data_IF_316703338630
#
_entry.id   IF_316703338630
#
_cell.length_a   1.000
_cell.length_b   1.000
_cell.length_c   1.000
_cell.angle_alpha   90.00
_cell.angle_beta   90.00
_cell.angle_gamma   90.00
#
_symmetry.space_group_name_H-M   'P 1'
#
loop_
_entity.id
_entity.type
_entity.pdbx_description
1 polymer ?
#
# COMPACT_ATOMS: atom_id res chain seq x y z
N UNK A 1 -15.46 -13.98 -3.71
CA UNK A 1 -17.52 -13.77 -4.13
C UNK A 1 -18.12 -12.73 -5.01
N UNK A 2 -16.98 -11.53 -3.68
CA UNK A 2 -17.20 -10.03 -3.60
C UNK A 2 -16.88 -9.76 -4.63
N UNK A 3 -15.47 -9.81 -4.96
CA UNK A 3 -14.66 -9.29 -6.69
C UNK A 3 -15.45 -9.85 -7.34
N UNK A 4 -15.99 -10.93 -7.99
CA UNK A 4 -16.64 -11.39 -9.20
C UNK A 4 -18.38 -10.49 -9.09
N UNK A 5 -19.00 -10.57 -7.56
CA UNK A 5 -20.06 -9.59 -8.23
C UNK A 5 -20.05 -7.86 -8.33
N UNK A 6 -18.74 -7.51 -7.61
CA UNK A 6 -18.75 -6.06 -8.33
C UNK A 6 -18.37 -5.90 -9.61
N UNK A 7 -17.24 -7.22 -10.09
CA UNK A 7 -17.15 -7.13 -11.83
C UNK A 7 -18.44 -7.51 -12.55
N UNK A 8 -19.48 -8.14 -11.83
CA UNK A 8 -20.43 -8.27 -12.66
C UNK A 8 -21.27 -7.03 -12.93
N UNK A 9 -21.29 -6.55 -11.54
CA UNK A 9 -21.94 -4.89 -11.87
C UNK A 9 -21.65 -4.15 -12.33
N UNK A 10 -20.18 -3.61 -12.74
CA UNK A 10 -19.35 -2.87 -13.17
C UNK A 10 -19.39 -3.32 -14.98
N UNK A 11 -19.44 -4.51 -15.20
CA UNK A 11 -19.62 -4.90 -16.73
C UNK A 11 -18.23 -5.47 -16.42
N UNK A 12 -18.16 -6.62 -17.38
CA UNK A 12 -16.70 -7.09 -18.10
C UNK A 12 -15.67 -6.40 -18.60
N UNK A 13 -15.94 -4.67 -19.42
CA UNK A 13 -14.97 -4.09 -19.34
C UNK A 13 -14.44 -3.06 -18.51
N UNK A 14 -15.05 -3.20 -17.17
CA UNK A 14 -14.75 -2.60 -15.73
C UNK A 14 -13.41 -2.99 -15.75
N UNK A 15 -12.89 -1.89 -15.08
CA UNK A 15 -11.10 -2.27 -14.42
C UNK A 15 -11.40 -1.91 -13.00
N UNK A 16 -10.68 -3.45 -12.42
CA UNK A 16 -10.32 -3.12 -11.11
C UNK A 16 -8.81 -2.72 -10.62
N UNK A 17 -8.80 -2.00 -9.88
CA UNK A 17 -7.88 -0.77 -8.93
C UNK A 17 -7.46 -1.78 -7.99
N UNK A 18 -6.36 -2.51 -7.74
CA UNK A 18 -5.78 -3.44 -6.56
C UNK A 18 -4.89 -2.59 -5.93
N UNK A 19 -5.62 -2.03 -4.32
CA UNK A 19 -4.35 -1.74 -3.71
C UNK A 19 -3.53 -2.83 -2.88
N UNK A 20 -2.17 -2.87 -3.16
CA UNK A 20 -1.47 -3.86 -2.54
C UNK A 20 -0.56 -3.01 -1.18
N UNK A 21 -0.80 -2.62 0.30
CA UNK A 21 -0.51 -2.08 0.73
C UNK A 21 -0.17 -2.75 1.87
N UNK A 22 1.01 -2.05 2.76
CA UNK A 22 1.01 -1.93 4.32
C UNK A 22 0.08 -0.87 4.77
N UNK A 23 0.35 -0.65 6.41
CA UNK A 23 -0.68 0.57 6.99
C UNK A 23 -0.81 1.67 6.38
N UNK A 24 -0.11 2.52 4.74
CA UNK A 24 -0.90 3.13 4.47
C UNK A 24 -1.78 2.83 3.15
N UNK A 25 -2.15 2.16 3.32
CA UNK A 25 -3.17 1.65 2.18
C UNK A 25 -4.10 0.99 3.58
N UNK A 26 -4.05 0.08 3.61
CA UNK A 26 -4.70 -0.59 5.10
C UNK A 26 -4.80 0.27 6.27
N UNK A 27 -6.22 0.78 6.35
CA UNK A 27 -6.68 1.76 7.16
C UNK A 27 -6.20 2.14 8.48
N UNK A 28 -5.14 3.23 8.47
CA UNK A 28 -4.52 3.67 9.45
C UNK A 28 -5.42 5.14 9.89
N UNK A 29 -6.42 4.61 10.79
CA UNK A 29 -7.04 6.14 11.77
C UNK A 29 -6.49 6.82 11.99
N UNK A 30 -5.09 7.41 11.62
CA UNK A 30 -5.21 8.94 11.78
C UNK A 30 -4.86 9.48 10.76
N UNK A 31 -5.19 9.24 9.65
CA UNK A 31 -5.11 10.46 8.46
C UNK A 31 -6.33 11.42 8.46
N UNK A 32 -7.44 10.74 9.50
CA UNK A 32 -9.01 11.37 9.42
C UNK A 32 -8.74 12.25 11.10
N UNK A 33 -7.96 12.75 12.00
CA UNK A 33 -8.56 12.86 13.10
C UNK A 33 -7.56 14.03 13.73
N UNK A 34 -6.99 14.56 12.42
CA UNK A 34 -6.18 16.07 12.42
C UNK A 34 -5.38 16.33 14.06
N UNK A 35 -4.50 14.76 14.43
CA UNK A 35 -3.95 14.76 15.37
C UNK A 35 -4.70 14.49 16.69
N UNK A 36 -5.49 13.99 16.60
CA UNK A 36 -6.29 13.86 17.97
C UNK A 36 -5.94 12.00 18.75
N UNK A 37 -5.71 12.26 19.91
CA UNK A 37 -5.81 10.76 20.53
C UNK A 37 -6.42 9.65 20.52
N UNK A 38 -6.18 8.67 20.10
CA UNK A 38 -6.58 7.33 19.66
C UNK A 38 -8.02 7.00 21.05
N UNK A 39 -7.65 7.04 21.95
CA UNK A 39 -8.97 7.31 22.89
C UNK A 39 -9.84 8.07 22.27
N UNK A 40 -10.46 9.23 21.42
CA UNK A 40 -11.54 9.49 21.18
C UNK A 40 -12.00 9.00 20.19
N UNK A 41 -11.74 8.09 19.87
CA UNK A 41 -12.03 7.19 18.42
C UNK A 41 -13.29 5.80 18.73
N UNK A 42 -14.22 6.69 17.94
CA UNK A 42 -16.02 5.76 17.95
C UNK A 42 -15.95 5.46 16.14
N UNK A 43 -15.56 3.90 16.95
CA UNK A 43 -15.60 2.88 15.37
C UNK A 43 -17.10 3.06 14.17
N UNK A 44 -17.81 3.79 15.16
CA UNK A 44 -19.08 4.05 14.70
C UNK A 44 -19.03 5.22 13.18
N UNK A 45 -18.40 6.30 13.59
CA UNK A 45 -17.81 7.62 12.59
C UNK A 45 -16.53 7.16 11.75
N UNK A 46 -15.93 5.68 11.83
CA UNK A 46 -15.12 5.53 10.59
C UNK A 46 -16.10 4.65 9.72
N UNK A 47 -17.16 4.40 9.68
CA UNK A 47 -17.65 3.48 8.60
C UNK A 47 -19.33 4.86 8.20
N UNK A 48 -19.14 4.67 6.68
CA UNK A 48 -20.59 5.23 5.86
C UNK A 48 -20.85 4.11 5.42
N UNK A 49 -22.14 4.41 4.74
CA UNK A 49 -22.98 3.56 3.46
C UNK A 49 -21.87 3.35 2.33
N UNK A 50 -21.99 2.21 2.27
CA UNK A 50 -21.46 1.57 1.35
C UNK A 50 -21.33 2.30 -0.58
N UNK A 51 -20.21 2.25 -0.82
CA UNK A 51 -20.54 3.11 -2.32
C UNK A 51 -19.80 2.15 -3.50
N UNK A 52 -20.40 2.84 -4.55
CA UNK A 52 -19.69 2.38 -5.73
C UNK A 52 -20.10 0.80 -6.38
N UNK A 53 -21.30 0.41 -5.72
CA UNK A 53 -21.09 -1.33 -5.98
C UNK A 53 -21.20 -2.31 -4.42
N UNK A 54 -20.21 -1.73 -3.79
CA UNK A 54 -20.18 -2.13 -2.33
C UNK A 54 -21.71 -2.36 -1.57
N UNK A 55 -22.74 -1.55 -2.01
CA UNK A 55 -24.07 -1.60 -1.35
C UNK A 55 -24.51 -2.87 -1.58
N UNK A 56 -24.28 -3.03 -2.68
CA UNK A 56 -25.23 -4.71 -3.48
C UNK A 56 -23.92 -5.78 -2.58
N UNK A 57 -23.17 -5.89 -2.35
CA UNK A 57 -21.99 -6.85 -2.15
C UNK A 57 -21.92 -7.16 -0.41
N UNK A 58 -21.52 -6.01 0.17
CA UNK A 58 -21.69 -5.90 1.87
C UNK A 58 -22.90 -5.96 2.49
N UNK A 59 -22.87 -6.91 4.17
CA UNK A 59 -23.93 -7.14 4.55
C UNK A 59 -23.55 -6.78 6.31
N UNK A 60 -23.98 -6.11 6.47
CA UNK A 60 -24.51 -4.54 6.44
C UNK A 60 -23.88 -3.79 5.38
N UNK A 61 -24.26 -2.86 4.49
CA UNK A 61 -23.79 -2.35 3.21
C UNK A 61 -23.45 -1.15 3.98
N UNK A 62 -22.10 -1.35 4.79
CA UNK A 62 -21.41 -0.57 4.98
C UNK A 62 -20.07 -0.32 4.85
N UNK A 63 -19.25 0.89 4.59
CA UNK A 63 -17.13 0.68 4.19
C UNK A 63 -16.95 0.94 5.70
N UNK A 64 -16.05 1.06 5.81
CA UNK A 64 -15.04 1.72 6.72
C UNK A 64 -14.38 2.60 5.59
N UNK A 65 -14.74 4.25 6.13
CA UNK A 65 -14.14 5.26 5.08
C UNK A 65 -12.18 5.27 5.03
N UNK A 66 -11.61 4.08 4.58
CA UNK A 66 -10.35 4.18 3.74
C UNK A 66 -10.13 4.33 2.84
N UNK A 67 -9.02 4.06 2.51
CA UNK A 67 -8.12 4.79 0.66
C UNK A 67 -9.53 4.29 -0.13
N UNK A 68 -9.62 2.81 0.03
CA UNK A 68 -10.31 2.35 -0.87
C UNK A 68 -12.04 2.74 -1.02
N UNK A 69 -12.48 3.35 0.05
CA UNK A 69 -13.86 3.79 0.14
C UNK A 69 -13.50 5.37 -0.62
N UNK A 70 -12.75 5.99 -0.21
CA UNK A 70 -12.69 7.27 -0.61
C UNK A 70 -12.36 7.34 -2.57
N UNK A 71 -11.31 6.38 -3.14
CA UNK A 71 -11.12 6.17 -4.10
C UNK A 71 -12.17 5.88 -5.03
N UNK A 72 -12.89 4.79 -4.48
CA UNK A 72 -14.68 4.32 -4.66
C UNK A 72 -15.39 5.58 -4.79
N UNK A 73 -15.77 6.71 -4.02
CA UNK A 73 -16.31 7.71 -4.41
C UNK A 73 -16.33 8.56 -4.97
N UNK A 74 -14.49 8.41 -5.76
CA UNK A 74 -14.70 9.60 -6.54
C UNK A 74 -14.45 9.11 -7.57
N UNK A 75 -14.21 7.74 -8.21
CA UNK A 75 -14.56 6.91 -9.19
C UNK A 75 -15.89 6.94 -9.28
N UNK A 76 -17.33 6.52 -8.87
CA UNK A 76 -18.42 6.85 -8.84
C UNK A 76 -19.13 8.37 -9.16
N UNK A 77 -17.78 9.42 -8.77
CA UNK A 77 -18.16 10.87 -8.84
C UNK A 77 -17.90 11.34 -10.27
N UNK A 78 -16.78 10.68 -10.93
CA UNK A 78 -16.69 11.16 -12.35
C UNK A 78 -16.62 10.15 -12.95
N UNK A 79 -18.07 9.44 -12.84
CA UNK A 79 -18.46 8.36 -13.49
C UNK A 79 -17.43 7.40 -14.30
N UNK A 80 -16.53 7.19 -13.14
CA UNK A 80 -15.53 5.79 -13.97
C UNK A 80 -16.07 4.51 -13.95
N UNK A 81 -15.89 3.76 -15.67
CA UNK A 81 -16.05 1.99 -15.53
C UNK A 81 -14.84 1.49 -15.00
N UNK A 82 -14.60 2.00 -13.50
CA UNK A 82 -13.66 1.19 -12.33
C UNK A 82 -13.91 1.20 -11.12
N UNK A 83 -13.50 0.65 -10.37
CA UNK A 83 -13.75 0.46 -8.97
C UNK A 83 -12.53 -0.45 -8.30
N UNK A 84 -11.91 0.11 -6.96
CA UNK A 84 -11.39 0.05 -6.22
C UNK A 84 -11.39 -0.87 -5.21
N UNK A 85 -9.69 -2.05 -4.90
CA UNK A 85 -10.13 -2.93 -4.00
C UNK A 85 -8.95 -3.03 -3.10
N UNK A 86 -9.28 -2.76 -1.13
CA UNK A 86 -8.59 -2.83 -1.00
C UNK A 86 -7.93 -4.07 -0.23
N UNK A 87 -6.77 -4.71 -0.18
CA UNK A 87 -6.19 -5.91 -0.35
C UNK A 87 -4.95 -5.58 0.55
N UNK A 88 -4.70 -4.48 1.11
CA UNK A 88 -3.32 -4.09 2.17
C UNK A 88 -3.91 -4.68 3.77
N UNK A 89 -2.14 -5.26 3.80
CA UNK A 89 -2.05 -5.66 5.10
C UNK A 89 -1.35 -4.79 6.18
N UNK A 90 -1.82 -4.21 7.32
CA UNK A 90 -1.16 -3.32 8.38
C UNK A 90 0.14 -4.11 8.92
N UNK A 91 0.87 -3.48 9.19
CA UNK A 91 2.37 -3.13 9.54
C UNK A 91 3.24 -4.84 9.51
N UNK A 92 2.72 -4.98 8.05
CA UNK A 92 3.40 -5.45 7.16
C UNK A 92 4.71 -5.17 6.51
N UNK A 93 5.90 -5.72 6.52
CA UNK A 93 7.09 -5.66 5.78
C UNK A 93 6.88 -5.97 4.60
N UNK A 94 8.07 -5.27 3.30
CA UNK A 94 7.97 -5.84 2.61
C UNK A 94 9.22 -7.22 2.43
N UNK A 95 9.92 -7.12 3.11
CA UNK A 95 10.76 -8.11 2.93
C UNK A 95 10.22 -9.49 3.67
N UNK A 96 9.34 -9.56 4.37
CA UNK A 96 8.43 -10.57 4.83
C UNK A 96 7.27 -11.50 3.61
N UNK A 97 7.27 -10.34 2.71
CA UNK A 97 6.49 -10.83 1.56
C UNK A 97 7.61 -11.14 0.58
N UNK A 98 8.49 -10.62 0.11
CA UNK A 98 9.48 -11.64 -0.95
C UNK A 98 10.71 -11.79 -0.79
N UNK A 99 10.83 -11.61 0.75
CA UNK A 99 12.10 -12.50 1.66
C UNK A 99 13.64 -11.96 0.88
N UNK A 100 14.73 -11.87 1.95
CA UNK A 100 15.46 -10.94 2.06
C UNK A 100 16.59 -11.57 3.16
N UNK A 101 16.97 -10.10 3.89
CA UNK A 101 17.94 -10.76 4.85
C UNK A 101 17.45 -9.44 5.75
N UNK A 102 16.84 -10.20 6.78
CA UNK A 102 16.16 -9.67 7.88
C UNK A 102 17.38 -9.81 9.07
N UNK A 103 18.03 -8.69 10.09
CA UNK A 103 18.41 -8.68 11.02
C UNK A 103 20.18 -8.91 10.51
N UNK A 104 21.14 -8.30 10.13
CA UNK A 104 22.66 -8.96 9.98
C UNK A 104 22.62 -9.79 8.65
N UNK A 105 22.26 -11.38 8.55
CA UNK A 105 22.56 -11.95 7.94
C UNK A 105 21.23 -13.17 7.68
N UNK A 106 20.35 -13.20 8.57
CA UNK A 106 19.48 -14.04 8.49
C UNK A 106 18.51 -14.38 7.33
N UNK A 107 18.75 -15.41 6.11
CA UNK A 107 17.67 -15.36 5.16
C UNK A 107 16.60 -15.20 5.65
N UNK A 108 15.63 -14.47 5.39
CA UNK A 108 14.06 -14.88 5.70
C UNK A 108 13.57 -15.47 4.42
N UNK A 109 12.89 -16.83 4.12
CA UNK A 109 11.79 -17.18 3.56
C UNK A 109 10.24 -16.27 3.32
N UNK A 110 10.49 -15.42 2.50
CA UNK A 110 9.66 -14.88 2.46
C UNK A 110 8.33 -15.49 1.44
N UNK A 111 7.17 -14.75 1.98
CA UNK A 111 6.07 -15.72 1.06
C UNK A 111 4.59 -14.21 0.90
N UNK A 112 3.97 -14.25 -0.73
CA UNK A 112 3.12 -13.60 -0.07
C UNK A 112 2.09 -14.19 0.70
N UNK A 113 1.23 -13.11 1.19
CA UNK A 113 0.19 -13.39 2.02
C UNK A 113 -1.18 -13.42 1.60
N UNK A 114 -2.46 -13.91 2.23
CA UNK A 114 -3.70 -14.28 1.38
C UNK A 114 -4.02 -13.31 0.62
N UNK A 115 -4.21 -12.16 0.75
CA UNK A 115 -4.33 -10.72 0.18
C UNK A 115 -3.64 -10.54 -1.03
N UNK A 116 -2.14 -10.43 -1.29
CA UNK A 116 -1.62 -10.57 -2.07
C UNK A 116 -1.85 -11.61 -3.24
N UNK A 117 -2.11 -12.86 -2.85
CA UNK A 117 -2.31 -14.09 -3.48
C UNK A 117 -3.68 -13.86 -4.51
N UNK A 118 -4.54 -13.54 -3.52
CA UNK A 118 -5.56 -13.02 -3.75
C UNK A 118 -5.94 -11.74 -5.04
N UNK A 119 -4.85 -10.78 -5.04
CA UNK A 119 -4.62 -10.23 -6.25
C UNK A 119 -3.68 -10.70 -7.02
N UNK A 120 -2.90 -11.90 -7.21
CA UNK A 120 -2.12 -12.52 -8.00
C UNK A 120 -3.58 -13.00 -8.86
N UNK A 121 -3.90 -13.83 -8.00
CA UNK A 121 -4.67 -14.87 -8.75
C UNK A 121 -5.73 -14.48 -9.57
N UNK A 122 -6.52 -13.05 -9.24
CA UNK A 122 -7.78 -12.40 -9.71
C UNK A 122 -7.72 -11.34 -10.85
N UNK A 123 -6.40 -10.36 -10.47
CA UNK A 123 -5.73 -9.70 -11.57
C UNK A 123 -5.92 -9.73 -13.05
N UNK A 124 -6.91 -9.25 -13.87
CA UNK A 124 -6.99 -9.28 -15.10
C UNK A 124 -6.07 -7.94 -16.08
N UNK A 125 -5.72 -8.17 -17.42
CA UNK A 125 -5.19 -7.71 -18.12
C UNK A 125 -4.99 -6.07 -18.35
N UNK A 126 -6.71 -5.62 -18.02
CA UNK A 126 -7.34 -4.33 -18.02
C UNK A 126 -7.24 -3.83 -16.48
N UNK A 127 -6.67 -4.08 -15.51
CA UNK A 127 -6.73 -3.82 -13.87
C UNK A 127 -5.60 -2.77 -13.65
N UNK A 128 -5.41 -2.25 -12.90
CA UNK A 128 -4.49 -1.49 -12.28
C UNK A 128 -4.08 -1.95 -10.64
N UNK A 129 -2.50 -2.00 -10.63
CA UNK A 129 -2.14 -2.47 -9.29
C UNK A 129 -1.66 -0.98 -8.64
N UNK A 130 -1.68 -1.14 -7.39
CA UNK A 130 -1.12 0.05 -6.50
C UNK A 130 -0.34 -0.17 -5.44
N UNK A 131 1.42 -0.50 -5.79
CA UNK A 131 1.97 -0.85 -4.60
C UNK A 131 2.45 0.19 -3.37
N UNK A 132 2.11 0.38 -2.27
CA UNK A 132 2.44 1.34 -1.09
C UNK A 132 2.90 0.15 -0.23
N UNK A 133 4.20 -0.20 -0.29
CA UNK A 133 4.81 -1.38 0.89
C UNK A 133 6.25 -0.37 0.98
N UNK A 134 6.77 -0.80 2.25
CA UNK A 134 8.19 -0.49 2.38
C UNK A 134 8.58 -0.10 3.31
N UNK A 135 7.09 1.05 4.11
CA UNK A 135 7.89 2.29 5.12
C UNK A 135 8.01 1.45 6.87
N UNK A 136 8.00 0.40 6.81
CA UNK A 136 7.73 -0.58 7.90
C UNK A 136 8.90 -0.97 8.22
N UNK A 137 10.20 -1.14 6.81
CA UNK A 137 10.98 -1.88 6.73
C UNK A 137 12.30 -0.99 7.26
N UNK A 138 11.90 0.37 7.16
CA UNK A 138 12.57 1.19 7.66
C UNK A 138 12.19 1.49 9.51
N UNK A 139 11.02 1.68 9.35
CA UNK A 139 10.89 2.17 10.31
C UNK A 139 10.34 1.25 11.88
N UNK A 140 9.87 0.10 11.29
CA UNK A 140 9.67 -1.05 12.65
C UNK A 140 10.71 -2.20 12.71
N UNK A 141 10.92 -2.32 11.78
CA UNK A 141 12.11 -3.74 11.92
C UNK A 141 13.60 -3.44 10.99
N UNK A 142 14.13 -2.05 11.53
CA UNK A 142 15.07 -1.85 10.38
C UNK A 142 16.98 -2.95 11.23
N UNK A 143 16.93 -3.63 9.76
CA UNK A 143 18.38 -4.17 9.71
C UNK A 143 19.26 -3.45 10.51
N UNK A 144 20.61 -3.84 10.89
CA UNK A 144 21.57 -3.25 10.94
C UNK A 144 22.31 -2.43 9.88
N UNK A 145 21.98 -3.25 8.79
CA UNK A 145 22.54 -2.12 7.64
C UNK A 145 21.57 -0.99 7.48
N UNK A 146 20.30 -0.86 7.62
CA UNK A 146 19.50 -0.25 7.33
C UNK A 146 19.97 0.74 8.44
N UNK A 147 20.08 0.46 10.31
CA UNK A 147 20.53 1.30 11.01
C UNK A 147 21.84 2.66 10.87
N UNK A 148 22.66 1.49 10.19
CA UNK A 148 24.17 2.11 9.84
C UNK A 148 23.67 3.23 8.41
N UNK A 149 23.12 3.10 7.64
CA UNK A 149 22.81 3.74 6.65
C UNK A 149 21.72 5.10 7.00
N UNK A 150 20.37 4.71 8.03
CA UNK A 150 20.29 5.54 8.60
C UNK A 150 21.22 6.79 9.02
N UNK A 151 22.07 6.00 9.96
CA UNK A 151 23.27 7.24 10.81
C UNK A 151 24.13 7.78 10.08
N UNK A 152 24.56 7.24 9.13
CA UNK A 152 25.02 7.74 7.94
C UNK A 152 24.84 9.00 6.77
N UNK A 153 23.26 8.37 6.62
CA UNK A 153 22.09 9.93 6.46
C UNK A 153 22.07 10.78 7.30
N UNK A 154 22.14 10.76 8.62
CA UNK A 154 21.54 11.75 9.66
C UNK A 154 22.97 12.78 9.91
N UNK A 155 23.97 12.20 10.04
CA UNK A 155 25.26 12.75 9.97
C UNK A 155 25.73 13.10 8.76
N UNK A 156 25.48 12.75 7.56
CA UNK A 156 26.02 13.40 6.20
C UNK A 156 25.34 14.91 6.02
N UNK A 157 25.97 15.99 5.67
CA UNK A 157 25.98 17.38 5.45
C UNK A 157 24.82 17.18 3.97
N UNK A 158 23.87 17.88 3.47
CA UNK A 158 23.20 17.61 2.31
C UNK A 158 23.92 17.79 1.31
N UNK A 159 24.47 19.32 1.16
CA UNK A 159 25.54 18.76 -0.25
C UNK A 159 26.39 17.84 -0.47
N UNK A 160 26.49 16.78 0.64
CA UNK A 160 26.97 15.39 0.26
C UNK A 160 26.47 14.58 0.23
N UNK A 161 24.96 14.47 0.12
CA UNK A 161 23.68 13.36 0.07
C UNK A 161 23.74 13.85 -1.49
N UNK A 162 24.80 12.71 -2.54
CA UNK A 162 24.12 12.48 -3.70
C UNK A 162 23.99 11.07 -4.49
N UNK A 163 23.38 10.83 -5.36
CA UNK A 163 22.69 9.27 -5.17
C UNK A 163 23.87 8.50 -5.37
N UNK A 164 24.92 8.84 -5.54
CA UNK A 164 26.27 7.79 -5.07
C UNK A 164 27.15 7.31 -3.29
N UNK A 165 25.81 8.63 -2.18
CA UNK A 165 26.30 8.36 -1.53
C UNK A 165 26.27 6.63 -0.99
N UNK A 166 26.99 6.18 -0.29
CA UNK A 166 26.96 4.59 -0.13
C UNK A 166 24.81 3.99 0.94
N UNK A 167 24.81 5.39 1.55
CA UNK A 167 23.62 5.06 2.36
C UNK A 167 22.24 5.40 1.42
N UNK A 168 22.53 6.33 0.33
CA UNK A 168 21.68 6.60 -0.44
C UNK A 168 21.44 5.36 -1.69
N UNK A 169 22.54 4.88 -2.28
CA UNK A 169 22.53 3.60 -2.99
C UNK A 169 21.97 2.74 -2.32
N UNK A 170 22.57 2.48 -0.86
CA UNK A 170 21.75 1.35 -0.28
C UNK A 170 20.56 1.03 -0.46
N UNK A 171 19.57 1.96 0.06
CA UNK A 171 18.29 2.30 0.21
C UNK A 171 17.67 2.62 -1.29
N UNK A 172 18.24 3.16 -2.40
CA UNK A 172 17.99 2.94 -3.93
C UNK A 172 18.06 1.33 -4.11
N UNK A 173 18.41 0.87 -4.04
CA UNK A 173 18.75 -1.14 -4.23
C UNK A 173 17.99 -1.66 -3.45
N UNK A 174 18.07 -1.78 -2.53
CA UNK A 174 17.15 -2.23 -1.76
C UNK A 174 15.84 -2.18 -1.60
N UNK A 175 15.04 -1.15 -1.58
CA UNK A 175 13.75 -0.62 -2.31
C UNK A 175 13.75 -1.01 -3.97
N UNK A 176 14.56 -0.63 -4.46
CA UNK A 176 14.07 -1.19 -6.13
C UNK A 176 14.19 -2.40 -6.37
N UNK A 177 15.24 -3.33 -5.61
CA UNK A 177 15.13 -4.37 -5.77
C UNK A 177 14.29 -5.21 -5.92
N UNK A 178 13.65 -5.35 -4.29
CA UNK A 178 12.31 -5.65 -3.23
C UNK A 178 11.18 -5.32 -3.76
N UNK A 179 11.08 -3.97 -4.44
CA UNK A 179 9.62 -3.88 -4.88
C UNK A 179 9.29 -4.39 -6.35
N UNK A 180 10.41 -4.42 -6.99
CA UNK A 180 10.34 -5.03 -8.04
C UNK A 180 10.09 -6.67 -8.32
N UNK A 181 10.88 -7.25 -7.33
CA UNK A 181 10.35 -8.94 -6.55
C UNK A 181 8.87 -8.62 -6.16
N UNK A 182 8.93 -7.90 -5.65
CA UNK A 182 7.40 -8.10 -5.32
C UNK A 182 6.23 -7.66 -6.13
N UNK A 183 6.56 -6.59 -7.21
CA UNK A 183 5.51 -6.34 -8.44
C UNK A 183 5.29 -7.69 -9.31
N UNK A 184 6.87 -8.32 -9.50
CA UNK A 184 7.14 -9.50 -10.04
C UNK A 184 6.03 -10.50 -9.47
N UNK A 185 5.93 -10.85 -8.04
CA UNK A 185 5.16 -11.66 -7.61
C UNK A 185 3.90 -11.41 -8.10
N UNK A 186 3.62 -10.62 -7.72
CA UNK A 186 1.78 -10.24 -7.67
C UNK A 186 1.28 -10.09 -9.33
N UNK A 187 2.36 -10.03 -10.09
CA UNK A 187 1.90 -9.98 -11.24
C UNK A 187 2.44 -11.34 -12.09
N UNK A 188 3.07 -12.07 -11.23
CA UNK A 188 3.49 -13.00 -12.18
C UNK A 188 2.60 -14.80 -12.93
N UNK A 189 1.14 -13.96 -12.42
CA UNK A 189 0.26 -14.58 -13.47
C UNK A 189 -0.60 -13.94 -14.57
N UNK A 190 -0.81 -12.61 -14.17
CA UNK A 190 -1.27 -11.37 -14.86
C UNK A 190 -0.59 -10.07 -15.16
N UNK A 191 -0.15 -9.47 -16.67
CA UNK A 191 0.48 -8.33 -16.11
C UNK A 191 -0.90 -7.36 -16.79
N UNK A 192 -0.83 -6.79 -15.61
CA UNK A 192 -1.95 -5.41 -15.28
C UNK A 192 -1.65 -4.17 -16.39
N UNK A 193 -2.36 -3.94 -16.46
CA UNK A 193 -2.42 -2.54 -17.64
C UNK A 193 -1.80 -1.55 -16.97
N UNK A 194 -1.51 -1.30 -15.93
CA UNK A 194 -0.59 0.00 -14.98
C UNK A 194 0.04 -0.62 -13.92
N UNK A 195 0.70 -0.18 -13.05
CA UNK A 195 1.50 -0.91 -12.06
C UNK A 195 1.64 0.74 -11.72
N UNK A 196 1.49 0.78 -10.22
CA UNK A 196 1.87 2.23 -9.32
C UNK A 196 2.43 1.85 -8.46
N UNK A 197 3.63 2.40 -8.09
CA UNK A 197 4.67 2.27 -7.06
C UNK A 197 4.53 3.45 -6.50
N UNK A 198 3.76 3.67 -5.16
CA UNK A 198 3.73 4.58 -4.12
C UNK A 198 4.78 4.40 -3.15
N UNK A 199 5.98 5.26 -2.63
CA UNK A 199 6.40 5.54 -1.63
C UNK A 199 5.49 6.65 -0.48
N UNK A 200 5.17 6.05 0.52
CA UNK A 200 4.89 7.13 1.35
C UNK A 200 4.71 8.75 1.42
N UNK A 201 3.75 9.40 0.65
CA UNK A 201 3.37 10.86 0.22
C UNK A 201 2.92 11.26 1.77
N UNK A 202 3.50 11.98 2.42
CA UNK A 202 2.52 12.61 3.05
C UNK A 202 1.93 13.91 2.32
N UNK A 203 1.16 14.53 1.59
CA UNK A 203 0.98 15.34 1.03
C UNK A 203 0.53 16.70 2.52
N UNK A 204 1.39 16.93 2.85
CA UNK A 204 1.50 18.19 3.87
C UNK A 204 1.02 19.26 3.21
N UNK A 205 -0.38 19.70 3.09
CA UNK A 205 -1.35 20.99 2.65
C UNK A 205 -0.37 21.98 3.06
N UNK A 206 -0.06 21.87 5.29
CA UNK A 206 0.36 22.48 5.66
C UNK A 206 1.82 23.00 6.28
N UNK A 207 2.66 22.48 5.01
CA UNK A 207 3.84 22.51 5.11
C UNK A 207 4.89 23.01 6.32
N UNK A 208 4.67 21.95 7.41
CA UNK A 208 4.78 22.63 8.67
C UNK A 208 4.83 22.01 10.49
N UNK A 209 3.97 20.71 10.14
CA UNK A 209 3.27 19.98 11.10
C UNK A 209 3.70 18.41 10.63
N UNK A 210 4.14 18.16 9.63
CA UNK A 210 4.68 16.43 9.44
C UNK A 210 6.24 16.75 9.66
N UNK A 211 6.46 15.50 10.76
CA UNK A 211 7.64 15.57 11.21
C UNK A 211 8.61 16.53 11.61
#
# INVERSE_FOLDING_TARGET
QALETLRDLHGPSSAAVFLAGDSTLDNKTWLFNQGAPAERWRPQDAHAEAVHGYEKVLRPPRMVCDVAYWMNQELAEIGANAFAVNSAIEATLLASRVGGVHTCVVPSCGGLYEQDEFIRDYLRPQDALVISVGGNDIALAPSVLIVIALVALMLTPWPLLVSCHPAVAYFVLMFRYQVQRYAGMLTSRVRPAKVVVCMVYNLDERNGESW
#
